data_IF_084719756073
#
_entry.id   IF_084719756073
#
_cell.length_a   1.000
_cell.length_b   1.000
_cell.length_c   1.000
_cell.angle_alpha   90.00
_cell.angle_beta   90.00
_cell.angle_gamma   90.00
#
_symmetry.space_group_name_H-M   'P 1'
#
loop_
_entity.id
_entity.type
_entity.pdbx_description
1 polymer ?
#
# COMPACT_ATOMS: atom_id res chain seq x y z
N UNK A 1 -10.58 -21.31 9.96
CA UNK A 1 -10.06 -19.70 10.19
C UNK A 1 -9.18 -19.21 9.09
N UNK A 2 -9.88 -18.61 7.84
CA UNK A 2 -9.12 -17.69 6.78
C UNK A 2 -8.31 -16.50 7.59
N UNK A 3 -6.94 -17.05 8.04
CA UNK A 3 -6.45 -15.98 8.67
C UNK A 3 -5.91 -14.72 7.49
N UNK A 4 -6.67 -13.61 7.19
CA UNK A 4 -6.14 -12.89 6.14
C UNK A 4 -4.72 -12.08 6.71
N UNK A 5 -3.42 -12.83 6.84
CA UNK A 5 -2.42 -12.11 7.61
C UNK A 5 -1.54 -12.32 6.29
N UNK A 6 -0.98 -11.13 5.85
CA UNK A 6 0.21 -10.77 5.13
C UNK A 6 1.74 -10.55 5.96
N UNK A 7 2.63 -11.61 5.92
CA UNK A 7 3.69 -10.99 6.67
C UNK A 7 4.51 -10.17 5.91
N UNK A 8 5.09 -9.02 6.56
CA UNK A 8 5.76 -7.93 6.04
C UNK A 8 7.67 -8.50 6.14
N UNK A 9 8.30 -8.84 4.59
CA UNK A 9 9.14 -9.03 4.65
C UNK A 9 10.31 -7.69 4.66
N UNK A 10 10.45 -7.29 5.40
CA UNK A 10 11.50 -6.36 5.35
C UNK A 10 13.24 -6.69 5.97
N UNK A 11 13.15 -7.60 5.72
CA UNK A 11 14.54 -8.50 4.95
C UNK A 11 15.46 -7.84 4.36
N UNK A 12 16.92 -8.11 4.56
CA UNK A 12 18.18 -7.08 3.64
C UNK A 12 18.49 -8.42 2.52
N UNK A 13 18.06 -9.13 2.14
CA UNK A 13 18.62 -10.40 1.18
C UNK A 13 17.17 -10.88 0.51
N UNK A 14 17.28 -11.41 -0.93
CA UNK A 14 16.77 -12.58 -0.92
C UNK A 14 16.88 -13.89 -0.63
N UNK A 15 18.17 -14.24 -0.20
CA UNK A 15 18.11 -15.16 0.38
C UNK A 15 17.25 -15.51 1.62
N UNK A 16 17.01 -14.44 2.41
CA UNK A 16 16.34 -14.26 3.58
C UNK A 16 15.33 -14.62 3.73
N UNK A 17 14.47 -13.62 2.49
CA UNK A 17 13.40 -13.96 2.05
C UNK A 17 12.73 -14.76 1.78
N UNK A 18 13.86 -15.80 0.80
CA UNK A 18 12.95 -16.82 0.15
C UNK A 18 13.01 -18.26 1.36
N UNK A 19 14.04 -18.03 2.30
CA UNK A 19 14.26 -18.75 3.32
C UNK A 19 13.14 -18.63 4.27
N UNK A 20 12.45 -17.39 4.75
CA UNK A 20 11.60 -17.16 5.55
C UNK A 20 10.28 -17.76 5.15
N UNK A 21 10.15 -17.32 3.97
CA UNK A 21 8.50 -17.93 3.12
C UNK A 21 8.88 -19.21 2.46
N UNK A 22 9.21 -19.96 2.68
CA UNK A 22 9.92 -21.60 2.79
C UNK A 22 9.48 -22.31 4.23
N UNK A 23 9.46 -21.51 5.39
CA UNK A 23 9.14 -21.87 6.39
C UNK A 23 7.70 -21.75 6.81
N UNK A 24 7.19 -20.65 6.18
CA UNK A 24 6.08 -19.52 6.57
C UNK A 24 4.57 -19.59 5.80
N UNK A 25 5.28 -19.86 4.21
CA UNK A 25 3.98 -19.35 3.00
C UNK A 25 2.70 -20.43 3.73
N UNK A 26 2.49 -21.22 3.92
CA UNK A 26 1.13 -22.29 4.84
C UNK A 26 0.69 -21.50 5.13
N UNK A 27 1.03 -20.38 5.90
CA UNK A 27 0.64 -20.30 6.93
C UNK A 27 -0.22 -18.77 7.09
N UNK A 28 0.07 -18.05 6.07
CA UNK A 28 0.30 -17.03 5.54
C UNK A 28 -1.11 -16.89 4.51
N UNK A 29 -1.42 -15.55 4.20
CA UNK A 29 -2.64 -15.11 3.11
C UNK A 29 -1.91 -14.56 2.43
N UNK A 30 -0.83 -13.74 2.74
CA UNK A 30 0.14 -12.78 1.42
C UNK A 30 1.38 -12.08 1.66
N UNK A 31 1.90 -11.68 0.76
CA UNK A 31 3.46 -11.66 1.28
C UNK A 31 3.63 -9.87 0.85
N UNK A 32 3.90 -9.58 2.05
CA UNK A 32 4.12 -7.94 2.39
C UNK A 32 5.61 -7.48 1.55
N UNK A 33 6.19 -6.63 0.36
CA UNK A 33 7.11 -6.09 0.30
C UNK A 33 7.16 -4.80 0.21
N UNK A 34 8.30 -4.34 1.61
CA UNK A 34 8.19 -2.45 1.59
C UNK A 34 9.55 -1.95 0.78
N UNK A 35 9.07 -1.01 1.17
CA UNK A 35 10.83 0.24 0.47
C UNK A 35 12.00 -0.28 0.50
N UNK A 36 12.69 -0.65 1.56
CA UNK A 36 13.50 -1.53 1.73
C UNK A 36 13.79 -2.31 0.93
N UNK A 37 12.90 -3.57 0.81
CA UNK A 37 13.31 -4.40 -0.05
C UNK A 37 13.01 -3.94 -1.58
N UNK A 38 11.83 -3.06 -2.04
CA UNK A 38 11.97 -2.83 -3.60
C UNK A 38 13.25 -1.63 -4.11
N UNK A 39 13.90 -0.93 -3.32
CA UNK A 39 14.99 -0.31 -3.85
C UNK A 39 16.15 -1.03 -3.75
N UNK A 40 15.76 -2.03 -3.07
CA UNK A 40 17.69 -2.92 -3.13
C UNK A 40 17.28 -4.35 -4.14
N UNK A 41 15.91 -4.56 -4.96
CA UNK A 41 16.02 -5.89 -5.18
C UNK A 41 15.42 -5.68 -6.70
N UNK A 42 15.83 -6.19 -7.75
CA UNK A 42 15.12 -6.14 -9.34
C UNK A 42 14.02 -6.48 -9.17
N UNK A 43 12.73 -5.89 -10.52
CA UNK A 43 12.01 -6.57 -10.87
C UNK A 43 11.67 -8.39 -11.13
N UNK A 44 12.93 -8.70 -11.23
CA UNK A 44 12.93 -10.55 -11.74
C UNK A 44 12.99 -10.66 -9.86
N UNK A 45 13.74 -10.39 -9.18
CA UNK A 45 13.67 -10.55 -7.87
C UNK A 45 12.19 -10.80 -6.82
N UNK A 46 11.62 -9.84 -7.27
CA UNK A 46 10.27 -9.70 -6.95
C UNK A 46 9.56 -10.66 -7.49
N UNK A 47 9.44 -11.00 -8.96
CA UNK A 47 8.53 -11.59 -9.39
C UNK A 47 9.28 -12.93 -8.73
N UNK A 48 9.89 -13.56 -8.40
CA UNK A 48 10.34 -14.97 -8.03
C UNK A 48 9.50 -15.22 -6.76
N UNK A 49 8.91 -14.28 -5.83
CA UNK A 49 8.19 -14.35 -4.82
C UNK A 49 6.89 -15.25 -5.41
N UNK A 50 6.36 -15.16 -6.81
CA UNK A 50 5.60 -15.49 -7.46
C UNK A 50 5.38 -17.24 -6.90
N UNK A 51 6.30 -18.15 -6.75
CA UNK A 51 6.66 -19.13 -6.65
C UNK A 51 5.97 -19.62 -5.36
N UNK A 52 6.00 -19.09 -4.23
CA UNK A 52 4.85 -18.99 -3.16
C UNK A 52 3.42 -19.13 -3.27
N UNK A 53 3.16 -19.12 -4.62
CA UNK A 53 1.20 -19.07 -4.76
C UNK A 53 0.99 -17.98 -3.87
N UNK A 54 1.18 -16.88 -3.09
CA UNK A 54 0.71 -16.26 -2.66
C UNK A 54 0.43 -14.87 -2.95
N UNK A 55 -0.65 -13.97 -2.58
CA UNK A 55 -0.73 -12.53 -3.19
C UNK A 55 0.66 -11.87 -2.71
N UNK A 56 1.13 -11.29 -3.44
CA UNK A 56 2.12 -10.24 -3.51
C UNK A 56 1.59 -8.26 -3.34
N UNK A 57 1.86 -7.63 -2.21
CA UNK A 57 1.73 -6.49 -1.91
C UNK A 57 2.72 -5.75 -1.90
N UNK A 58 2.86 -5.12 -2.97
CA UNK A 58 3.81 -3.92 -3.19
C UNK A 58 3.77 -2.88 -2.31
N UNK A 59 4.11 -2.78 -1.81
CA UNK A 59 4.14 -1.33 -0.51
C UNK A 59 5.05 0.25 -0.73
N UNK A 60 4.92 0.55 -1.74
CA UNK A 60 5.68 1.31 -2.59
C UNK A 60 5.37 2.75 -1.90
N UNK A 61 4.23 3.26 -0.98
CA UNK A 61 3.49 4.03 -0.84
C UNK A 61 3.49 5.36 -1.98
N UNK A 62 3.21 5.18 -3.32
CA UNK A 62 3.53 5.82 -4.63
C UNK A 62 3.35 7.51 -4.13
N UNK A 63 3.91 8.75 -4.33
CA UNK A 63 4.10 9.71 -4.14
C UNK A 63 4.44 10.81 -5.27
N UNK A 64 3.37 10.85 -6.67
CA UNK A 64 4.05 11.58 -7.69
C UNK A 64 2.96 12.64 -8.41
N UNK A 65 3.81 13.07 -8.94
CA UNK A 65 2.80 14.16 -9.99
C UNK A 65 2.01 12.77 -10.83
N UNK A 66 0.99 13.32 -11.25
CA UNK A 66 0.10 12.45 -11.74
C UNK A 66 0.00 11.76 -12.83
N UNK A 67 0.74 12.05 -13.94
CA UNK A 67 1.72 11.37 -15.42
C UNK A 67 2.29 10.25 -14.75
N UNK A 68 3.28 10.42 -13.95
CA UNK A 68 4.23 9.59 -12.95
C UNK A 68 3.63 8.37 -12.46
N UNK A 69 2.39 8.86 -11.48
CA UNK A 69 1.64 8.20 -10.66
C UNK A 69 1.12 6.50 -11.33
N UNK A 70 0.71 7.66 -12.71
CA UNK A 70 -0.27 6.36 -13.62
C UNK A 70 1.09 5.58 -14.72
N UNK A 71 2.06 5.83 -14.56
CA UNK A 71 2.82 5.17 -15.12
C UNK A 71 3.55 4.14 -14.63
N UNK A 72 3.51 4.64 -13.03
CA UNK A 72 4.14 3.46 -12.03
C UNK A 72 2.98 2.49 -11.92
N UNK A 73 1.80 2.88 -11.80
CA UNK A 73 0.71 1.76 -11.21
C UNK A 73 0.65 0.69 -12.37
N UNK A 74 0.71 1.37 -13.79
CA UNK A 74 0.80 0.83 -14.95
C UNK A 74 2.36 -0.42 -14.88
N UNK A 75 3.14 -0.31 -14.62
CA UNK A 75 4.86 -1.30 -14.78
C UNK A 75 4.35 -2.20 -13.54
N UNK A 76 3.52 -1.89 -12.46
CA UNK A 76 3.37 -3.49 -11.38
C UNK A 76 2.02 -4.51 -12.33
N UNK A 77 1.85 -3.66 -13.40
CA UNK A 77 1.20 -5.57 -14.48
C UNK A 77 2.65 -6.42 -14.11
N UNK A 78 3.59 -6.02 -15.31
CA UNK A 78 4.55 -6.93 -15.12
C UNK A 78 5.47 -7.67 -14.03
N UNK A 79 5.13 -7.12 -12.84
CA UNK A 79 5.69 -7.68 -11.61
C UNK A 79 4.79 -8.53 -10.73
N UNK A 80 3.84 -9.30 -11.50
CA UNK A 80 2.24 -10.17 -10.72
C UNK A 80 2.08 -9.95 -9.54
N UNK A 81 2.09 -8.32 -8.91
CA UNK A 81 1.51 -8.06 -7.33
C UNK A 81 -0.12 -7.80 -7.45
N UNK A 82 -0.39 -8.00 -6.54
CA UNK A 82 -2.21 -8.51 -6.46
C UNK A 82 -2.62 -6.92 -5.29
N UNK A 83 -1.43 -6.02 -4.89
CA UNK A 83 -1.74 -5.27 -3.91
C UNK A 83 -0.64 -4.20 -3.87
N UNK A 84 -1.07 -2.56 -4.02
CA UNK A 84 0.00 -1.91 -3.77
C UNK A 84 -0.73 -0.60 -3.34
N UNK A 85 0.10 0.36 -2.63
CA UNK A 85 0.13 1.43 -1.86
C UNK A 85 0.46 2.30 -2.66
N UNK A 86 -0.40 3.66 -2.47
CA UNK A 86 -0.59 5.37 -2.99
C UNK A 86 -0.78 5.91 -1.65
N UNK A 87 -0.45 7.31 -1.46
CA UNK A 87 -0.36 8.15 -0.41
C UNK A 87 -1.22 9.49 -0.79
N UNK A 88 -2.70 9.23 -0.12
CA UNK A 88 -3.95 9.70 -0.48
C UNK A 88 -3.53 11.55 -0.73
N UNK A 89 -2.32 12.17 -0.29
CA UNK A 89 -1.58 13.68 -0.35
C UNK A 89 -1.46 13.62 -2.13
N UNK A 90 -1.40 12.71 -2.90
CA UNK A 90 -1.47 12.44 -4.39
C UNK A 90 -2.79 13.34 -4.85
N UNK A 91 -3.80 13.49 -3.81
CA UNK A 91 -5.15 15.00 -4.23
C UNK A 91 -6.21 13.79 -5.09
N UNK A 92 -6.91 14.55 -5.32
CA UNK A 92 -8.03 13.26 -5.76
C UNK A 92 -7.91 12.96 -7.23
N UNK A 93 -7.84 13.73 -8.39
CA UNK A 93 -7.63 13.93 -10.03
C UNK A 93 -6.72 12.55 -9.74
N UNK A 94 -5.55 12.69 -9.49
CA UNK A 94 -4.33 12.13 -9.54
C UNK A 94 -4.87 10.38 -8.81
N UNK A 95 -5.53 10.10 -7.91
CA UNK A 95 -5.67 8.94 -6.90
C UNK A 95 -6.87 8.40 -7.96
N UNK A 96 -7.86 8.88 -8.30
CA UNK A 96 -8.95 8.78 -9.57
C UNK A 96 -8.55 8.20 -10.17
N UNK A 97 -7.07 8.73 -11.28
CA UNK A 97 -6.64 7.86 -12.77
C UNK A 97 -5.92 7.12 -12.23
N UNK A 98 -4.90 6.82 -11.30
CA UNK A 98 -4.42 5.68 -10.66
C UNK A 98 -5.42 4.14 -10.48
N UNK A 99 -6.38 4.79 -9.67
CA UNK A 99 -7.42 4.12 -9.43
C UNK A 99 -8.33 3.23 -10.52
N UNK A 100 -8.54 4.26 -11.91
CA UNK A 100 -9.54 3.32 -12.97
C UNK A 100 -7.81 2.11 -13.46
N UNK A 101 -6.73 3.32 -13.54
CA UNK A 101 -5.78 2.10 -14.28
C UNK A 101 -5.46 1.21 -13.33
N UNK A 102 -5.01 1.04 -12.10
CA UNK A 102 -5.08 0.09 -11.45
C UNK A 102 -5.93 -1.37 -11.45
N UNK A 103 -7.51 -1.12 -11.77
CA UNK A 103 -8.52 -1.84 -12.21
C UNK A 103 -8.12 -2.33 -13.48
N UNK A 104 -7.56 -1.34 -14.54
CA UNK A 104 -7.61 -2.50 -15.48
C UNK A 104 -5.99 -3.80 -16.19
N UNK A 105 -5.30 -3.49 -14.55
CA UNK A 105 -4.32 -4.60 -14.76
C UNK A 105 -4.95 -5.22 -13.71
N UNK A 106 -6.41 -5.45 -12.79
CA UNK A 106 -6.40 -6.44 -11.74
C UNK A 106 -5.82 -6.30 -10.69
N UNK A 107 -5.50 -4.83 -10.36
CA UNK A 107 -4.63 -4.63 -9.22
C UNK A 107 -5.23 -3.98 -7.90
N UNK A 108 -5.28 -4.07 -6.99
CA UNK A 108 -5.57 -3.80 -5.62
C UNK A 108 -4.99 -1.78 -4.82
N UNK A 109 -5.11 -1.26 -5.50
CA UNK A 109 -4.83 -0.02 -4.93
C UNK A 109 -5.18 0.62 -3.88
N UNK A 110 -4.32 0.43 -2.71
CA UNK A 110 -4.48 1.03 -1.77
C UNK A 110 -4.28 2.52 -1.33
N UNK A 111 -4.80 3.47 -0.71
CA UNK A 111 -4.73 4.30 -0.07
C UNK A 111 -3.94 4.71 1.46
N UNK A 112 -2.73 5.38 1.39
CA UNK A 112 -1.98 5.69 3.08
C UNK A 112 -2.42 7.08 3.18
N UNK A 113 -2.95 6.97 4.44
CA UNK A 113 -3.04 8.33 5.23
C UNK A 113 -1.97 9.35 5.87
N UNK A 114 -2.05 9.06 7.08
CA UNK A 114 -1.37 9.97 7.70
C UNK A 114 -0.35 8.69 8.06
N UNK A 115 1.01 8.80 8.07
CA UNK A 115 2.24 7.59 8.49
C UNK A 115 1.90 7.61 10.03
N UNK A 116 1.87 6.71 10.51
CA UNK A 116 1.56 6.24 12.18
C UNK A 116 2.99 6.66 12.88
N UNK A 117 4.20 7.42 12.15
CA UNK A 117 5.25 8.14 12.82
C UNK A 117 4.87 9.28 13.04
N UNK A 118 4.14 9.86 12.47
CA UNK A 118 3.35 11.11 12.68
C UNK A 118 2.60 11.38 13.98
N UNK A 119 2.43 12.05 14.92
CA UNK A 119 1.96 12.82 15.56
C UNK A 119 1.03 14.46 15.23
N UNK A 120 0.37 14.84 16.32
CA UNK A 120 -0.20 16.05 16.08
C UNK A 120 0.98 17.55 16.07
N UNK A 121 1.93 17.52 16.36
CA UNK A 121 2.97 18.13 16.39
C UNK A 121 4.06 18.47 15.11
N UNK A 122 4.24 17.13 14.34
CA UNK A 122 4.79 16.58 13.03
C UNK A 122 3.89 17.33 12.16
N UNK A 123 2.44 16.85 12.19
CA UNK A 123 1.50 17.50 11.11
C UNK A 123 1.36 18.75 10.67
N UNK A 124 1.72 19.80 12.37
CA UNK A 124 1.11 20.87 12.26
C UNK A 124 2.24 21.94 12.12
N UNK A 125 4.26 21.02 11.75
CA UNK A 125 5.32 21.44 11.60
C UNK A 125 5.45 21.75 10.11
N UNK A 126 4.34 20.55 9.48
CA UNK A 126 4.57 20.45 7.57
C UNK A 126 3.03 21.50 7.24
N UNK A 127 2.38 22.23 7.99
CA UNK A 127 1.52 22.81 7.71
C UNK A 127 -0.19 22.87 7.75
N UNK A 128 -0.06 21.11 8.29
CA UNK A 128 -1.83 20.76 8.33
C UNK A 128 -1.92 21.37 9.54
N UNK A 129 -3.68 21.48 9.02
CA UNK A 129 -4.78 22.93 9.65
C UNK A 129 -5.31 21.71 11.20
N UNK A 130 -4.99 20.30 10.98
CA UNK A 130 -5.96 18.99 11.52
C UNK A 130 -5.30 18.20 12.21
N UNK A 131 -5.68 17.75 13.63
CA UNK A 131 -4.97 16.86 13.95
C UNK A 131 -5.10 15.49 13.40
N UNK A 132 -3.90 14.75 13.65
CA UNK A 132 -3.97 13.56 13.09
C UNK A 132 -5.51 12.77 12.67
N UNK A 133 -6.36 13.01 13.77
CA UNK A 133 -7.60 11.68 13.30
C UNK A 133 -8.56 12.44 12.10
N UNK A 134 -8.70 13.49 12.60
CA UNK A 134 -9.51 14.49 11.66
C UNK A 134 -8.54 14.31 10.18
N UNK A 135 -7.50 14.62 10.37
CA UNK A 135 -6.51 14.51 9.00
C UNK A 135 -6.53 13.21 8.04
N UNK A 136 -6.43 12.37 8.81
CA UNK A 136 -7.03 10.75 8.21
C UNK A 136 -8.21 10.87 8.23
N UNK A 137 -9.40 11.02 8.44
CA UNK A 137 -10.74 11.11 8.21
C UNK A 137 -11.23 12.06 6.86
N UNK A 138 -10.40 13.09 6.62
CA UNK A 138 -9.95 13.89 5.58
C UNK A 138 -9.83 13.09 4.06
N UNK A 139 -8.75 12.40 4.33
CA UNK A 139 -8.07 12.02 3.57
C UNK A 139 -8.95 10.39 3.18
N UNK A 140 -9.23 9.79 4.04
CA UNK A 140 -10.08 9.03 3.76
C UNK A 140 -11.12 8.82 2.92
N UNK A 141 -11.98 10.27 3.34
CA UNK A 141 -13.22 10.73 2.01
C UNK A 141 -12.91 10.79 0.87
N UNK A 142 -11.21 11.28 0.33
CA UNK A 142 -10.50 11.36 -0.82
C UNK A 142 -10.62 9.63 -1.19
N UNK A 143 -10.10 9.33 -0.75
CA UNK A 143 -9.90 7.75 -0.99
C UNK A 143 -11.46 7.02 -1.85
N UNK A 144 -12.30 7.14 -1.33
CA UNK A 144 -13.95 6.55 -1.54
C UNK A 144 -13.71 7.47 -2.63
N UNK A 145 -14.27 8.59 -2.80
CA UNK A 145 -14.65 9.51 -3.74
C UNK A 145 -13.75 9.17 -5.04
N UNK A 146 -12.05 8.68 -4.81
CA UNK A 146 -11.46 8.25 -5.97
C UNK A 146 -11.65 6.41 -6.12
N UNK A 147 -12.77 6.01 -5.46
CA UNK A 147 -12.54 4.69 -5.53
C UNK A 147 -11.56 3.62 -5.27
N UNK A 148 -10.80 4.14 -4.63
CA UNK A 148 -9.68 2.96 -4.36
C UNK A 148 -10.13 1.75 -3.71
N UNK A 149 -9.36 0.97 -4.11
CA UNK A 149 -9.74 -0.46 -3.15
C UNK A 149 -9.93 -0.56 -1.76
N UNK A 150 -9.36 -0.09 -1.04
CA UNK A 150 -9.03 0.09 0.32
C UNK A 150 -7.99 1.23 1.37
N UNK A 151 -7.87 1.43 2.54
CA UNK A 151 -6.85 1.89 3.05
C UNK A 151 -6.24 1.01 3.43
N UNK A 152 -4.85 2.03 3.91
CA UNK A 152 -4.03 1.28 5.10
C UNK A 152 -4.21 2.29 6.26
N UNK A 153 -4.49 2.14 7.83
CA UNK A 153 -4.83 2.45 8.53
C UNK A 153 -4.12 1.80 10.19
N UNK A 154 -3.49 2.44 10.97
CA UNK A 154 -3.93 2.02 12.26
C UNK A 154 -5.11 1.23 12.76
N UNK A 155 -4.87 0.03 13.45
CA UNK A 155 -5.92 -0.53 14.73
C UNK A 155 -6.76 0.46 14.89
N UNK A 156 -6.22 1.23 15.26
CA UNK A 156 -6.56 2.65 16.50
C UNK A 156 -8.12 3.22 15.56
N UNK A 157 -7.40 3.22 14.40
CA UNK A 157 -8.48 4.47 13.71
C UNK A 157 -9.47 3.42 12.44
N UNK A 158 -9.60 2.11 12.66
CA UNK A 158 -10.44 1.30 12.18
C UNK A 158 -12.02 1.38 12.83
N UNK A 159 -12.72 1.64 14.33
CA UNK A 159 -13.45 2.14 14.23
C UNK A 159 -14.32 3.59 13.89
N UNK A 160 -13.05 4.35 13.76
CA UNK A 160 -13.69 5.95 13.07
C UNK A 160 -13.53 5.41 11.72
N UNK A 161 -12.78 5.22 11.40
CA UNK A 161 -12.98 4.97 9.70
C UNK A 161 -14.05 4.50 9.18
N UNK A 162 -14.51 3.21 9.53
CA UNK A 162 -15.60 2.63 9.14
C UNK A 162 -16.83 3.12 9.30
N UNK A 163 -17.14 3.82 10.44
CA UNK A 163 -18.01 5.12 10.29
C UNK A 163 -18.02 5.84 8.90
N UNK A 164 -17.71 6.25 8.59
CA UNK A 164 -17.50 7.31 7.36
C UNK A 164 -17.21 6.62 5.91
N UNK A 165 -16.57 5.25 6.33
CA UNK A 165 -16.16 4.47 4.73
C UNK A 165 -16.34 3.32 5.20
N UNK A 166 -17.81 2.09 5.13
CA UNK A 166 -17.71 1.42 5.87
C UNK A 166 -17.33 -0.01 5.04
#
# INVERSE_FOLDING_TARGET
MNKNIFVACDVSSQKEILELLTQIHTRISGIKIGLQYITKHSPEEIKQLSKFNKPIFYDGKFFDIKNTLIESVKSLKDLNVSYATVHLLNGFESLKAASEEARKINLRLLGVSVLTSFDNYELEQLGFKYPVEEQVLRLIKIAEKANLYGVICSPLEIKMIKKVAP
#
